data_IF_849390805529
#
_entry.id   IF_849390805529
#
_cell.length_a   1.000
_cell.length_b   1.000
_cell.length_c   1.000
_cell.angle_alpha   90.00
_cell.angle_beta   90.00
_cell.angle_gamma   90.00
#
_symmetry.space_group_name_H-M   'P 1'
#
loop_
_entity.id
_entity.type
_entity.pdbx_description
1 polymer ?
#
# COMPACT_ATOMS: atom_id res chain seq x y z
N UNK A 1 -2.96 2.56 -18.03
CA UNK A 1 -2.80 1.10 -17.32
C UNK A 1 -3.67 0.51 -17.93
N UNK A 2 -2.96 -0.73 -18.51
CA UNK A 2 -3.57 -1.81 -19.05
C UNK A 2 -3.95 -2.80 -18.35
N UNK A 3 -4.98 -3.59 -18.38
CA UNK A 3 -5.48 -4.83 -17.76
C UNK A 3 -4.40 -5.46 -17.28
N UNK A 4 -3.85 -6.00 -18.17
CA UNK A 4 -2.68 -6.42 -17.53
C UNK A 4 -1.38 -6.18 -16.39
N UNK A 5 -2.05 -5.04 -16.00
CA UNK A 5 -0.61 -4.74 -15.14
C UNK A 5 -2.27 -4.72 -13.77
N UNK A 6 -2.79 -5.29 -13.81
CA UNK A 6 -3.25 -5.04 -12.50
C UNK A 6 -2.92 -5.92 -11.44
N UNK A 7 -2.92 -6.31 -10.13
CA UNK A 7 -2.63 -6.89 -8.92
C UNK A 7 -3.35 -8.15 -9.05
N UNK A 8 -2.60 -9.75 -8.93
CA UNK A 8 -3.84 -10.87 -9.04
C UNK A 8 -4.52 -10.66 -7.91
N UNK A 9 -5.78 -11.76 -8.13
CA UNK A 9 -7.13 -11.60 -7.11
C UNK A 9 -7.42 -10.11 -7.24
N UNK A 10 -7.84 -9.36 -8.46
CA UNK A 10 -8.79 -8.57 -8.72
C UNK A 10 -9.49 -9.30 -9.76
N UNK A 11 -10.65 -9.02 -9.48
CA UNK A 11 -11.58 -10.12 -10.60
C UNK A 11 -11.84 -8.99 -12.18
N UNK A 12 -12.39 -10.05 -13.23
CA UNK A 12 -12.56 -9.42 -14.47
C UNK A 12 -13.59 -8.23 -14.30
N UNK A 13 -14.22 -7.77 -13.67
CA UNK A 13 -15.29 -7.13 -13.67
C UNK A 13 -15.16 -6.03 -12.55
N UNK A 14 -14.40 -5.79 -12.17
CA UNK A 14 -13.59 -4.97 -10.86
C UNK A 14 -12.11 -3.96 -11.81
N UNK A 15 -12.39 -2.89 -11.23
CA UNK A 15 -11.44 -1.74 -11.52
C UNK A 15 -10.59 -1.40 -10.11
N UNK A 16 -9.28 -1.72 -10.41
CA UNK A 16 -8.50 -1.29 -9.22
C UNK A 16 -7.64 -0.01 -9.27
N UNK A 17 -7.60 0.64 -8.45
CA UNK A 17 -7.28 1.84 -8.58
C UNK A 17 -5.93 2.35 -7.71
N UNK A 18 -5.14 2.78 -8.18
CA UNK A 18 -3.90 3.38 -7.65
C UNK A 18 -4.36 4.57 -7.12
N UNK A 19 -4.05 5.16 -5.97
CA UNK A 19 -4.07 6.26 -5.48
C UNK A 19 -2.60 7.08 -4.86
N UNK A 20 -1.90 6.63 -5.30
CA UNK A 20 -0.33 7.34 -6.03
C UNK A 20 0.27 6.58 -6.76
N UNK A 21 1.30 7.13 -7.79
CA UNK A 21 1.93 7.14 -8.67
C UNK A 21 3.09 6.25 -8.48
N UNK A 22 3.98 6.27 -7.00
CA UNK A 22 5.14 6.22 -6.74
C UNK A 22 5.94 6.04 -5.27
N UNK A 23 4.48 5.97 -4.10
CA UNK A 23 5.04 5.98 -2.82
C UNK A 23 4.27 4.88 -2.50
N UNK A 24 5.13 4.51 -1.02
CA UNK A 24 4.43 3.08 -0.61
C UNK A 24 3.31 3.99 0.41
N UNK A 25 2.00 2.75 0.81
CA UNK A 25 1.41 3.61 1.77
C UNK A 25 1.33 3.91 2.71
N UNK A 26 2.59 3.37 3.59
CA UNK A 26 3.17 3.65 5.00
C UNK A 26 2.84 5.01 5.48
N UNK A 27 2.83 5.59 4.50
CA UNK A 27 2.57 7.20 4.91
C UNK A 27 1.21 7.64 4.75
N UNK A 28 0.38 6.92 4.50
CA UNK A 28 -0.97 7.68 4.95
C UNK A 28 -1.84 7.03 6.13
N UNK A 29 -2.90 7.30 6.28
CA UNK A 29 -3.63 6.93 7.20
C UNK A 29 -3.85 5.31 7.21
N UNK A 30 -4.38 5.21 6.17
CA UNK A 30 -4.47 4.18 5.82
C UNK A 30 -3.34 2.94 6.07
N UNK A 31 -2.11 3.51 5.94
CA UNK A 31 -0.90 2.87 6.04
C UNK A 31 0.11 3.32 7.83
N UNK A 32 -1.03 3.62 8.69
CA UNK A 32 -0.62 3.92 9.53
C UNK A 32 -0.04 3.02 10.66
N UNK A 33 -0.84 2.37 10.69
CA UNK A 33 -0.37 0.68 11.44
C UNK A 33 -0.09 -0.46 11.01
N UNK A 34 0.71 0.05 9.27
CA UNK A 34 1.66 -0.86 9.03
C UNK A 34 3.00 -0.79 9.46
N UNK A 35 3.41 -1.75 10.57
CA UNK A 35 5.08 -1.76 11.23
C UNK A 35 5.79 -2.63 9.75
N UNK A 36 6.42 -1.82 9.11
CA UNK A 36 7.60 -2.22 8.52
C UNK A 36 8.55 -3.46 9.51
N UNK A 37 8.20 -4.76 9.46
CA UNK A 37 8.96 -5.60 10.17
C UNK A 37 10.63 -5.76 10.00
N UNK A 38 11.55 -6.07 10.66
CA UNK A 38 12.56 -6.33 9.73
C UNK A 38 12.97 -7.52 9.19
N UNK A 39 12.08 -8.44 9.21
CA UNK A 39 11.98 -8.94 7.75
C UNK A 39 11.26 -9.00 6.46
N UNK A 40 10.05 -8.03 6.56
CA UNK A 40 9.80 -7.02 5.16
C UNK A 40 11.52 -6.47 5.00
N UNK A 41 12.03 -5.92 5.88
CA UNK A 41 13.21 -4.48 4.94
C UNK A 41 14.28 -5.38 4.42
N UNK A 42 14.37 -7.03 4.95
CA UNK A 42 15.33 -7.97 4.72
C UNK A 42 15.45 -8.38 3.48
N UNK A 43 14.02 -9.08 3.06
CA UNK A 43 13.68 -9.45 1.65
C UNK A 43 13.46 -8.05 0.73
N UNK A 44 13.49 -7.02 0.80
CA UNK A 44 13.69 -5.80 -0.12
C UNK A 44 14.95 -5.47 -0.92
N UNK A 45 15.57 -5.21 0.42
CA UNK A 45 16.96 -4.90 -0.05
C UNK A 45 17.38 -6.18 -0.68
N UNK A 46 17.58 -7.43 -0.97
CA UNK A 46 17.77 -8.57 -1.31
C UNK A 46 17.13 -8.18 -3.00
N UNK A 47 15.77 -8.14 -2.85
CA UNK A 47 14.97 -7.95 -4.53
C UNK A 47 16.11 -6.53 -4.91
N UNK A 48 16.34 -5.62 -4.46
CA UNK A 48 16.80 -4.16 -5.15
C UNK A 48 18.16 -4.98 -4.87
N UNK A 49 19.02 -5.20 -4.26
CA UNK A 49 20.41 -6.08 -4.43
C UNK A 49 20.13 -7.09 -5.83
N UNK A 50 19.72 -7.95 -6.22
CA UNK A 50 19.20 -8.11 -6.65
C UNK A 50 18.91 -7.65 -8.46
N UNK A 51 18.14 -6.98 -8.71
CA UNK A 51 17.54 -6.12 -9.51
C UNK A 51 18.83 -5.19 -10.46
N UNK A 52 19.22 -4.26 -9.48
CA UNK A 52 20.64 -3.86 -9.49
C UNK A 52 22.04 -4.23 -9.84
N UNK A 53 22.41 -5.94 -9.31
CA UNK A 53 22.86 -7.09 -9.77
C UNK A 53 22.57 -7.04 -11.25
N UNK A 54 21.68 -7.23 -11.76
CA UNK A 54 21.17 -7.65 -12.65
C UNK A 54 21.34 -6.56 -14.07
N UNK A 55 21.80 -5.38 -13.76
CA UNK A 55 21.74 -3.89 -14.46
C UNK A 55 23.19 -3.87 -14.28
N UNK A 56 24.23 -4.71 -13.95
CA UNK A 56 25.50 -4.42 -13.83
C UNK A 56 25.78 -3.32 -13.08
N UNK A 57 25.44 -3.17 -11.97
CA UNK A 57 25.49 -2.58 -11.02
C UNK A 57 26.43 -2.60 -9.65
N UNK A 58 27.63 -2.06 -9.41
CA UNK A 58 28.87 -2.44 -8.94
C UNK A 58 28.32 -2.78 -7.16
N UNK A 59 28.22 -3.53 -6.36
CA UNK A 59 28.67 -3.45 -4.66
C UNK A 59 28.33 -2.41 -4.29
N UNK A 60 29.42 -1.40 -4.37
CA UNK A 60 29.15 0.03 -3.60
C UNK A 60 28.44 0.41 -4.21
N UNK A 61 28.18 0.69 -5.27
CA UNK A 61 26.74 1.40 -5.70
C UNK A 61 25.48 0.90 -5.22
N UNK A 62 25.42 -0.36 -5.16
CA UNK A 62 24.53 -0.99 -4.51
C UNK A 62 24.06 -0.35 -3.50
N UNK A 63 24.70 -0.73 -2.38
CA UNK A 63 24.67 -0.26 -0.80
C UNK A 63 24.62 1.13 -1.26
N UNK A 64 25.62 1.85 -1.62
CA UNK A 64 25.15 3.76 -1.76
C UNK A 64 23.41 3.92 -1.80
N UNK A 65 22.77 2.82 -2.62
CA UNK A 65 21.49 3.23 -3.26
C UNK A 65 20.33 3.01 -1.84
N UNK A 66 21.01 1.56 -1.35
CA UNK A 66 20.01 0.91 -0.27
C UNK A 66 20.06 2.25 0.64
N UNK A 67 21.48 2.27 1.22
CA UNK A 67 21.51 3.45 2.25
C UNK A 67 20.54 4.82 1.72
N UNK A 68 20.63 5.30 0.46
CA UNK A 68 19.60 6.45 0.43
C UNK A 68 18.31 6.14 0.51
N UNK A 69 18.33 5.32 0.22
CA UNK A 69 16.71 4.79 0.38
C UNK A 69 15.84 4.64 2.09
N UNK A 70 16.94 3.61 2.35
CA UNK A 70 17.11 4.07 4.09
C UNK A 70 17.01 5.50 4.77
N UNK A 71 17.94 6.64 4.42
CA UNK A 71 17.53 7.49 4.96
C UNK A 71 16.46 8.34 4.13
N UNK A 72 15.87 7.59 3.03
CA UNK A 72 15.11 8.83 2.76
C UNK A 72 13.03 8.61 3.15
N UNK A 73 13.40 7.08 3.61
CA UNK A 73 12.67 6.92 4.37
C UNK A 73 12.69 6.89 5.97
N UNK A 74 13.59 6.70 6.80
CA UNK A 74 13.49 7.76 8.00
C UNK A 74 13.16 8.89 8.06
N UNK A 75 13.33 9.88 6.97
CA UNK A 75 13.13 11.25 6.72
C UNK A 75 11.55 11.44 6.52
N UNK A 76 10.84 10.40 5.84
CA UNK A 76 9.54 10.58 5.49
C UNK A 76 8.74 10.00 6.73
N UNK A 77 8.96 9.05 7.39
CA UNK A 77 8.69 8.37 8.71
C UNK A 77 8.84 9.72 9.70
N UNK A 78 9.71 10.50 10.23
CA UNK A 78 9.71 11.71 11.18
C UNK A 78 9.34 13.10 10.28
N UNK A 79 8.77 13.31 9.20
CA UNK A 79 7.55 13.90 8.54
C UNK A 79 6.63 13.67 9.11
N UNK A 80 6.36 12.27 9.06
CA UNK A 80 4.66 11.88 9.12
C UNK A 80 4.17 11.79 10.78
N UNK A 81 5.30 11.62 11.14
CA UNK A 81 4.92 11.86 12.87
C UNK A 81 4.43 12.75 13.29
N UNK A 82 5.45 14.75 12.53
CA UNK A 82 4.78 15.70 12.62
C UNK A 82 3.29 15.98 11.78
N UNK A 83 2.88 15.25 10.73
CA UNK A 83 1.69 15.41 10.19
C UNK A 83 0.23 14.38 10.72
N UNK A 84 0.54 13.80 11.97
CA UNK A 84 -0.26 12.91 12.72
C UNK A 84 -1.70 13.65 13.19
N UNK A 85 -1.67 14.64 13.14
CA UNK A 85 -2.74 15.58 13.31
C UNK A 85 -3.79 15.45 12.48
N UNK A 86 -3.88 15.47 10.93
CA UNK A 86 -4.52 15.06 9.76
C UNK A 86 -5.02 13.65 9.48
N UNK A 87 -4.20 12.30 10.09
CA UNK A 87 -4.87 11.26 10.01
C UNK A 87 -6.14 10.52 10.36
N UNK A 88 -7.23 11.44 11.45
CA UNK A 88 -7.83 11.22 11.83
C UNK A 88 -8.97 11.54 11.10
N UNK A 89 -8.55 12.74 10.25
CA UNK A 89 -9.36 13.05 9.09
C UNK A 89 -9.52 12.24 7.60
N UNK A 90 -8.39 11.94 7.29
CA UNK A 90 -8.79 11.16 5.95
C UNK A 90 -9.06 9.93 6.34
N UNK A 91 -9.06 8.82 7.54
CA UNK A 91 -9.26 7.83 7.20
C UNK A 91 -10.77 7.96 7.87
N UNK A 92 -11.85 9.25 7.97
CA UNK A 92 -12.83 9.52 8.13
C UNK A 92 -13.41 9.64 7.09
N UNK A 93 -12.53 10.22 6.07
CA UNK A 93 -13.11 10.46 4.68
C UNK A 93 -13.07 9.41 3.33
N UNK A 94 -12.46 8.41 4.14
CA UNK A 94 -12.03 6.91 3.77
C UNK A 94 -13.79 6.07 4.02
N UNK A 95 -14.11 6.31 5.07
CA UNK A 95 -15.33 5.56 5.61
C UNK A 95 -16.10 6.22 4.93
N UNK A 96 -16.14 7.88 4.60
CA UNK A 96 -17.28 8.26 4.20
C UNK A 96 -17.49 8.11 2.44
N UNK A 97 -16.40 8.19 2.09
CA UNK A 97 -16.39 7.22 0.31
C UNK A 97 -17.01 5.96 0.28
N UNK A 98 -16.47 5.08 1.09
CA UNK A 98 -16.86 3.75 0.87
C UNK A 98 -17.96 3.78 1.16
N UNK A 99 -18.68 4.27 2.34
CA UNK A 99 -20.89 4.09 2.68
C UNK A 99 -21.07 4.72 1.17
N UNK A 100 -20.58 5.63 0.81
CA UNK A 100 -20.96 6.76 0.11
C UNK A 100 -21.49 5.83 -1.32
N UNK A 101 -20.79 5.11 -1.65
CA UNK A 101 -20.40 4.41 -2.77
C UNK A 101 -21.74 2.98 -3.07
N UNK A 102 -21.48 2.60 -1.55
CA UNK A 102 -22.06 1.09 -1.78
C UNK A 102 -23.79 1.75 -1.26
N UNK A 103 -23.92 2.77 -0.74
CA UNK A 103 -25.39 2.77 -0.15
C UNK A 103 -26.04 3.91 -1.65
N UNK A 104 -25.36 4.55 -1.83
CA UNK A 104 -26.00 5.00 -3.50
C UNK A 104 -25.62 3.84 -4.88
N UNK A 105 -25.85 2.70 -4.04
CA UNK A 105 -25.24 1.38 -4.90
C UNK A 105 -24.86 1.79 -6.28
N UNK A 106 -23.48 2.40 -6.01
CA UNK A 106 -22.95 2.93 -7.06
C UNK A 106 -21.38 1.99 -7.80
N UNK A 107 -21.54 0.91 -6.35
CA UNK A 107 -20.59 -0.48 -6.87
C UNK A 107 -21.98 -1.19 -6.10
N UNK A 108 -21.68 -2.66 -6.07
CA UNK A 108 -22.10 -3.83 -5.60
C UNK A 108 -20.85 -3.75 -4.25
N UNK A 109 -19.79 -3.81 -4.17
CA UNK A 109 -18.68 -3.73 -3.59
C UNK A 109 -17.71 -2.72 -3.57
N UNK A 110 -16.73 -2.78 -2.66
CA UNK A 110 -15.60 -1.87 -2.35
C UNK A 110 -14.38 -3.07 -1.96
N UNK A 111 -13.26 -2.51 -2.30
CA UNK A 111 -12.05 -3.65 -1.77
C UNK A 111 -11.10 -2.42 -1.05
N UNK A 112 -10.66 -1.76 -0.43
CA UNK A 112 -9.52 -1.15 0.54
C UNK A 112 -8.28 -2.30 0.55
N UNK A 113 -6.77 -2.09 0.17
CA UNK A 113 -5.68 -2.31 0.36
C UNK A 113 -4.36 -1.38 0.65
N UNK A 114 -3.67 -2.09 1.13
CA UNK A 114 -2.27 -1.17 1.50
C UNK A 114 -1.23 -1.86 0.90
N UNK A 115 -0.19 -1.39 0.77
CA UNK A 115 0.87 -2.25 -0.13
C UNK A 115 2.06 -1.28 0.27
N UNK A 116 2.72 -1.85 0.91
CA UNK A 116 4.98 -1.63 0.19
C UNK A 116 5.02 -2.18 -0.90
N UNK A 117 4.78 -0.65 -2.07
CA UNK A 117 4.95 -0.82 -3.08
C UNK A 117 7.28 -0.91 -3.00
N UNK A 118 7.65 -0.69 -1.93
CA UNK A 118 9.08 -0.68 -2.11
C UNK A 118 9.53 -0.02 -2.51
N UNK A 119 9.62 1.21 -2.29
CA UNK A 119 9.74 2.62 -3.53
C UNK A 119 9.19 2.88 -4.38
N UNK A 120 8.92 1.97 -5.32
CA UNK A 120 8.60 1.70 -6.81
C UNK A 120 7.70 1.18 -7.06
N UNK A 121 6.67 1.11 -7.87
CA UNK A 121 5.39 0.90 -8.67
C UNK A 121 6.10 0.45 -9.90
N UNK A 122 7.07 -0.41 -10.00
CA UNK A 122 7.62 -0.74 -11.42
C UNK A 122 6.91 -1.83 -12.08
N UNK A 123 6.45 -2.49 -10.98
CA UNK A 123 5.33 -3.97 -11.15
C UNK A 123 4.47 -4.44 -10.43
N UNK A 124 3.21 -4.42 -10.28
CA UNK A 124 2.52 -4.18 -9.39
C UNK A 124 2.10 -5.58 -9.39
N UNK A 125 2.25 -6.71 -9.69
CA UNK A 125 2.34 -8.02 -9.92
C UNK A 125 2.41 -8.95 -8.57
N UNK A 126 1.27 -8.51 -7.74
CA UNK A 126 1.83 -9.01 -6.19
C UNK A 126 0.47 -10.11 -6.16
N UNK A 127 0.42 -10.84 -5.10
CA UNK A 127 -0.64 -11.75 -5.09
C UNK A 127 -1.86 -11.00 -3.86
N UNK A 128 -2.69 -10.48 -4.08
CA UNK A 128 -3.92 -9.96 -2.99
C UNK A 128 -4.57 -11.45 -2.71
N UNK A 129 -4.58 -11.37 -1.16
CA UNK A 129 -5.11 -11.97 -0.19
C UNK A 129 -6.75 -11.42 -0.01
N UNK A 130 -7.93 -12.00 -0.47
CA UNK A 130 -9.18 -11.58 0.08
C UNK A 130 -9.62 -11.56 1.08
N UNK A 131 -10.04 -10.71 1.85
CA UNK A 131 -11.15 -10.89 2.93
C UNK A 131 -12.39 -10.14 2.76
N UNK A 132 -13.61 -10.61 3.09
CA UNK A 132 -14.89 -10.00 2.93
C UNK A 132 -15.17 -9.65 4.21
N UNK A 133 -15.73 -8.28 4.52
CA UNK A 133 -16.38 -7.66 5.35
C UNK A 133 -17.87 -6.92 5.06
N UNK A 134 -19.14 -7.17 5.60
CA UNK A 134 -19.87 -6.42 6.23
C UNK A 134 -20.12 -4.73 6.26
N UNK A 135 -20.28 -4.07 5.35
CA UNK A 135 -20.41 -2.68 5.98
C UNK A 135 -20.63 -1.94 7.19
N UNK A 136 -21.65 -2.64 7.69
CA UNK A 136 -21.82 -2.45 9.14
C UNK A 136 -20.45 -2.55 10.19
N UNK A 137 -19.40 -3.18 9.38
CA UNK A 137 -17.96 -3.59 10.46
C UNK A 137 -17.07 -2.79 9.67
N UNK A 138 -17.56 -2.00 8.76
CA UNK A 138 -16.74 -0.51 8.67
C UNK A 138 -16.21 0.26 9.65
N UNK A 139 -14.96 0.19 10.26
CA UNK A 139 -14.57 1.25 11.37
C UNK A 139 -13.31 1.86 11.10
N UNK A 140 -12.72 2.82 11.87
CA UNK A 140 -11.51 3.27 11.70
C UNK A 140 -10.17 2.36 12.11
N UNK A 141 -10.87 1.24 13.07
CA UNK A 141 -9.74 0.41 13.36
C UNK A 141 -9.84 -0.72 12.44
N UNK A 142 -10.77 -1.16 11.06
CA UNK A 142 -10.31 -1.62 10.46
C UNK A 142 -9.56 -1.40 9.44
N UNK A 143 -9.96 -0.17 8.78
CA UNK A 143 -9.22 0.45 7.85
C UNK A 143 -7.50 0.64 8.20
N UNK A 144 -7.66 1.32 10.03
CA UNK A 144 -5.86 1.57 10.34
C UNK A 144 -5.09 0.31 10.64
N UNK A 145 -5.64 -1.09 10.54
CA UNK A 145 -4.62 -2.62 10.73
C UNK A 145 -5.27 -3.26 9.12
N UNK A 146 -4.87 -2.72 8.47
CA UNK A 146 -5.31 -3.27 7.24
C UNK A 146 -4.09 -4.22 6.98
N UNK A 147 -3.91 -5.51 6.55
CA UNK A 147 -2.94 -6.44 6.62
C UNK A 147 -2.39 -6.33 4.84
N UNK A 148 -0.79 -6.38 4.98
CA UNK A 148 -0.21 -6.01 3.48
C UNK A 148 -0.90 -6.75 2.77
N UNK A 149 -0.96 -6.52 1.32
CA UNK A 149 -1.59 -7.69 0.20
C UNK A 149 -2.50 -8.25 0.96
N UNK A 150 -3.52 -7.91 1.39
CA UNK A 150 -4.95 -7.85 1.87
C UNK A 150 -5.38 -7.16 1.27
N UNK A 151 -6.76 -7.45 0.20
CA UNK A 151 -7.74 -6.53 -0.28
C UNK A 151 -9.00 -6.69 0.84
N UNK A 152 -9.43 -6.16 2.23
CA UNK A 152 -10.36 -5.86 2.52
C UNK A 152 -11.77 -5.35 1.41
N UNK A 153 -12.82 -5.98 1.20
CA UNK A 153 -14.11 -5.71 0.34
C UNK A 153 -15.38 -6.33 1.53
N UNK A 154 -15.64 -4.41 1.17
CA UNK A 154 -17.04 -4.47 2.03
C UNK A 154 -18.03 -4.19 1.10
N UNK A 155 -19.37 -5.12 1.30
CA UNK A 155 -20.22 -5.36 0.48
C UNK A 155 -21.76 -5.24 1.69
#
# INVERSE_FOLDING_TARGET
>A
MDKDDQPKGVSENENYFFTCTAHCDCGTALGSGFSLTEEHIGGYEESIRDDLQKKGWSAAKIQRRLNDLKKTQQKNERALESLSLYQGDEIKSWMMLISALLERRLSSHIGVTVNDYHGLISNPKFDLKRKKENLSALSSQILKNLAPATLVVFS
#
